data_IF_708575941724
#
_entry.id   IF_708575941724
#
_cell.length_a   1.000
_cell.length_b   1.000
_cell.length_c   1.000
_cell.angle_alpha   90.00
_cell.angle_beta   90.00
_cell.angle_gamma   90.00
#
_symmetry.space_group_name_H-M   'P 1'
#
loop_
_entity.id
_entity.type
_entity.pdbx_description
1 polymer ?
#
# COMPACT_ATOMS: atom_id res chain seq x y z
N UNK A 1 -38.72 5.11 54.71
CA UNK A 1 -37.96 4.23 53.95
C UNK A 1 -38.59 4.78 52.29
N UNK A 2 -40.19 4.43 52.60
CA UNK A 2 -40.50 4.71 51.62
C UNK A 2 -40.46 6.60 50.90
N UNK A 3 -40.38 7.44 51.28
CA UNK A 3 -40.39 8.49 51.51
C UNK A 3 -38.63 9.31 50.74
N UNK A 4 -37.73 8.38 50.87
CA UNK A 4 -36.32 8.46 50.84
C UNK A 4 -36.13 7.78 49.61
N UNK A 5 -37.34 7.00 49.01
CA UNK A 5 -37.47 5.82 47.60
C UNK A 5 -38.31 6.83 46.87
N UNK A 6 -39.13 7.85 47.55
CA UNK A 6 -39.95 8.65 46.43
C UNK A 6 -39.19 9.66 46.16
N UNK A 7 -38.25 10.17 46.93
CA UNK A 7 -36.78 11.17 46.64
C UNK A 7 -36.04 10.57 46.16
N UNK A 8 -35.44 9.31 45.70
CA UNK A 8 -34.74 8.68 44.86
C UNK A 8 -35.31 8.88 43.23
N UNK A 9 -36.50 8.13 43.25
CA UNK A 9 -37.60 8.25 41.82
C UNK A 9 -37.30 9.46 41.67
N UNK A 10 -38.28 10.61 42.03
CA UNK A 10 -38.02 11.58 41.50
C UNK A 10 -36.68 12.57 41.41
N UNK A 11 -35.48 12.02 41.97
CA UNK A 11 -34.08 12.30 41.16
C UNK A 11 -33.73 11.59 39.91
N UNK A 12 -34.35 10.23 39.66
CA UNK A 12 -34.01 9.96 38.68
C UNK A 12 -35.21 10.20 37.61
N UNK A 13 -36.21 10.73 37.95
CA UNK A 13 -36.80 11.06 36.55
C UNK A 13 -36.41 12.59 36.10
N UNK A 14 -35.97 13.19 37.15
CA UNK A 14 -35.36 14.77 36.46
C UNK A 14 -34.13 14.46 36.18
N UNK A 15 -33.35 13.63 36.51
CA UNK A 15 -32.63 13.42 35.83
C UNK A 15 -32.52 12.83 34.05
N UNK A 16 -33.22 11.83 34.16
CA UNK A 16 -33.90 11.47 32.72
C UNK A 16 -34.43 12.55 31.89
N UNK A 17 -35.35 13.18 32.53
CA UNK A 17 -35.57 14.75 31.76
C UNK A 17 -34.93 15.55 31.70
N UNK A 18 -33.83 15.90 31.93
CA UNK A 18 -32.77 17.04 31.79
C UNK A 18 -31.58 16.06 30.85
N UNK A 19 -31.65 14.90 30.79
CA UNK A 19 -30.71 14.42 29.86
C UNK A 19 -31.59 14.77 28.18
N UNK A 20 -32.98 14.39 28.01
CA UNK A 20 -33.89 14.14 27.44
C UNK A 20 -33.60 15.65 26.75
N UNK A 21 -33.78 16.95 27.48
CA UNK A 21 -33.33 18.14 27.14
C UNK A 21 -31.87 18.36 26.37
N UNK A 22 -31.15 18.13 27.00
CA UNK A 22 -29.81 18.23 26.04
C UNK A 22 -29.54 17.86 24.86
N UNK A 23 -30.34 16.33 25.00
CA UNK A 23 -30.38 15.83 23.42
C UNK A 23 -31.11 16.57 22.33
N UNK A 24 -32.32 17.18 22.87
CA UNK A 24 -33.08 17.57 21.96
C UNK A 24 -32.73 19.35 21.85
N UNK A 25 -31.86 20.08 22.68
CA UNK A 25 -30.76 21.34 22.49
C UNK A 25 -29.58 21.00 21.13
N UNK A 26 -29.01 19.90 21.41
CA UNK A 26 -27.98 19.43 20.53
C UNK A 26 -28.83 19.04 19.13
N UNK A 27 -30.01 18.41 19.32
CA UNK A 27 -30.29 18.37 17.99
C UNK A 27 -30.55 19.18 17.38
N UNK A 28 -31.62 20.30 17.89
CA UNK A 28 -31.77 21.44 17.52
C UNK A 28 -30.90 22.44 16.55
N UNK A 29 -29.40 22.62 17.59
CA UNK A 29 -28.40 23.17 17.29
C UNK A 29 -27.73 22.49 15.75
N UNK A 30 -27.59 21.31 15.66
CA UNK A 30 -26.74 21.10 14.94
C UNK A 30 -27.75 20.82 13.41
N UNK A 31 -28.94 21.03 13.82
CA UNK A 31 -30.09 20.59 12.37
C UNK A 31 -29.94 22.18 11.61
N UNK A 32 -30.20 23.02 12.84
CA UNK A 32 -30.44 24.94 12.36
C UNK A 32 -28.93 25.06 11.88
N UNK A 33 -27.65 24.77 12.49
CA UNK A 33 -26.42 25.41 11.96
C UNK A 33 -26.07 24.90 11.06
N UNK A 34 -26.44 24.21 10.24
CA UNK A 34 -26.31 24.09 8.34
C UNK A 34 -25.29 25.14 8.27
N UNK A 35 -23.84 24.63 8.19
CA UNK A 35 -22.84 25.32 7.31
C UNK A 35 -23.07 24.94 5.97
N UNK A 36 -22.65 25.60 5.22
CA UNK A 36 -22.88 25.47 3.65
C UNK A 36 -22.22 24.26 3.54
N UNK A 37 -22.36 22.96 3.18
CA UNK A 37 -21.95 21.81 3.71
C UNK A 37 -21.59 21.24 2.74
N UNK A 38 -21.49 21.56 1.41
CA UNK A 38 -21.36 21.60 -0.31
C UNK A 38 -19.87 21.06 0.01
N UNK A 39 -18.99 21.51 0.94
CA UNK A 39 -17.18 20.89 1.24
C UNK A 39 -17.12 19.74 2.14
N UNK A 40 -17.60 19.46 3.31
CA UNK A 40 -17.66 18.56 4.39
C UNK A 40 -17.76 17.07 4.33
N UNK A 41 -17.51 16.28 3.51
CA UNK A 41 -17.42 14.81 4.21
C UNK A 41 -18.07 14.23 5.45
N UNK A 42 -18.75 13.37 5.57
CA UNK A 42 -19.31 12.84 6.71
C UNK A 42 -18.51 12.10 7.26
N UNK A 43 -17.92 12.52 8.55
CA UNK A 43 -17.01 11.36 9.20
C UNK A 43 -16.80 9.75 8.75
N UNK A 44 -18.05 9.29 8.79
CA UNK A 44 -18.62 7.90 8.78
C UNK A 44 -18.39 7.38 7.42
N UNK A 45 -18.79 8.39 6.44
CA UNK A 45 -18.61 7.92 5.02
C UNK A 45 -16.87 8.12 4.85
N UNK A 46 -15.77 8.88 5.75
CA UNK A 46 -14.88 9.02 5.29
C UNK A 46 -14.03 7.81 5.93
N UNK A 47 -14.49 7.03 7.47
CA UNK A 47 -14.04 5.71 7.69
C UNK A 47 -14.27 4.86 6.62
N UNK A 48 -14.84 5.17 6.31
CA UNK A 48 -15.24 3.35 5.50
C UNK A 48 -14.51 4.19 4.02
N UNK A 49 -13.93 4.98 3.28
CA UNK A 49 -13.41 5.22 2.25
C UNK A 49 -11.97 4.74 2.53
N UNK A 50 -11.41 5.25 3.55
CA UNK A 50 -10.09 4.69 4.84
C UNK A 50 -9.72 3.55 4.99
N UNK A 51 -10.90 2.67 5.48
CA UNK A 51 -10.94 1.21 5.10
C UNK A 51 -10.47 0.74 4.00
N UNK A 52 -11.58 1.21 2.73
CA UNK A 52 -11.54 0.49 1.61
C UNK A 52 -9.66 0.68 0.76
N UNK A 53 -9.37 2.26 1.29
CA UNK A 53 -8.16 2.76 0.40
C UNK A 53 -7.33 1.75 1.07
N UNK A 54 -6.69 1.32 2.71
CA UNK A 54 -6.29 0.68 3.37
C UNK A 54 -5.93 -0.75 2.50
N UNK A 55 -7.67 -1.68 2.64
CA UNK A 55 -7.12 -2.69 1.64
C UNK A 55 -6.79 -3.23 0.67
N UNK A 56 -7.10 -1.86 -0.48
CA UNK A 56 -6.46 -1.64 -1.53
C UNK A 56 -4.77 -1.82 -1.64
N UNK A 57 -4.38 -1.15 -0.76
CA UNK A 57 -3.26 -0.91 -0.24
C UNK A 57 -2.25 -2.07 -0.11
N UNK A 58 -3.00 -2.69 0.91
CA UNK A 58 -2.72 -3.54 1.22
C UNK A 58 -2.50 -5.10 0.47
N UNK A 59 -3.67 -5.28 -0.63
CA UNK A 59 -3.59 -6.70 -1.17
C UNK A 59 -2.24 -5.86 -2.88
N UNK A 60 -2.47 -4.89 -2.88
CA UNK A 60 -1.24 -4.14 -3.72
C UNK A 60 -0.09 -4.80 -3.76
N UNK A 61 0.16 -4.38 -2.19
CA UNK A 61 1.49 -4.41 -2.12
C UNK A 61 1.88 -6.20 -1.61
N UNK A 62 0.77 -7.01 -0.86
CA UNK A 62 1.11 -8.37 -1.03
C UNK A 62 1.41 -9.14 -2.50
N UNK A 63 0.66 -8.70 -3.84
CA UNK A 63 0.80 -8.66 -4.87
C UNK A 63 2.30 -8.62 -5.20
N UNK A 64 2.53 -7.00 -5.21
CA UNK A 64 3.62 -7.26 -5.50
C UNK A 64 5.17 -7.39 -5.14
N UNK A 65 5.30 -7.40 -3.82
CA UNK A 65 6.28 -8.23 -2.66
C UNK A 65 6.19 -9.89 -3.63
N UNK A 66 5.88 -10.68 -4.07
CA UNK A 66 6.79 -11.62 -5.25
C UNK A 66 6.95 -11.24 -6.15
N UNK A 67 6.30 -10.63 -6.91
CA UNK A 67 6.42 -10.09 -8.60
C UNK A 67 8.16 -9.37 -8.45
N UNK A 68 8.31 -8.56 -7.70
CA UNK A 68 9.45 -7.86 -7.71
C UNK A 68 10.80 -9.09 -7.24
N UNK A 69 10.21 -10.16 -6.17
CA UNK A 69 11.48 -11.12 -6.19
C UNK A 69 11.64 -12.03 -7.29
N UNK A 70 10.76 -12.32 -8.28
CA UNK A 70 10.97 -13.10 -9.15
C UNK A 70 10.89 -12.37 -10.48
N UNK A 71 10.74 -11.08 -10.61
CA UNK A 71 11.90 -10.26 -11.44
C UNK A 71 13.14 -10.29 -10.93
N UNK A 72 13.29 -10.27 -9.80
CA UNK A 72 14.82 -9.95 -9.38
C UNK A 72 15.91 -11.48 -9.52
N UNK A 73 15.25 -13.05 -9.27
CA UNK A 73 15.46 -14.12 -9.36
C UNK A 73 15.45 -14.14 -11.25
N UNK A 74 14.55 -14.10 -11.99
CA UNK A 74 14.58 -13.88 -13.56
C UNK A 74 15.53 -13.36 -13.91
N UNK A 75 15.79 -12.35 -13.86
CA UNK A 75 17.21 -11.14 -14.04
C UNK A 75 18.61 -12.19 -13.84
N UNK A 76 18.70 -12.09 -12.60
CA UNK A 76 20.15 -13.32 -12.79
C UNK A 76 20.06 -14.36 -12.86
N UNK A 77 18.44 -15.31 -13.34
CA UNK A 77 18.99 -16.49 -13.81
C UNK A 77 19.32 -16.56 -15.44
N UNK A 78 18.83 -15.17 -15.74
CA UNK A 78 19.05 -14.98 -17.40
C UNK A 78 20.42 -14.00 -17.41
N UNK A 79 21.19 -13.63 -16.76
CA UNK A 79 22.40 -13.06 -16.63
C UNK A 79 23.77 -14.27 -16.31
N UNK A 80 23.54 -15.53 -15.64
CA UNK A 80 23.61 -16.31 -15.25
C UNK A 80 23.87 -17.51 -16.23
N UNK A 81 22.90 -17.00 -17.38
CA UNK A 81 22.97 -18.58 -18.44
C UNK A 81 23.44 -17.97 -19.47
N UNK A 82 23.45 -16.62 -19.87
CA UNK A 82 24.23 -15.31 -20.55
C UNK A 82 25.63 -15.50 -20.38
N UNK A 83 26.04 -15.37 -19.19
CA UNK A 83 27.76 -15.09 -19.07
C UNK A 83 28.46 -16.90 -19.34
N UNK A 84 27.47 -17.88 -18.48
CA UNK A 84 27.64 -19.48 -18.68
C UNK A 84 28.19 -19.53 -20.11
N UNK A 85 27.17 -19.01 -21.02
CA UNK A 85 27.17 -19.51 -22.58
C UNK A 85 28.10 -18.82 -23.71
N UNK A 86 28.32 -17.51 -22.65
CA UNK A 86 29.59 -16.55 -23.11
C UNK A 86 31.12 -17.07 -22.89
N UNK A 87 31.22 -18.04 -21.75
CA UNK A 87 32.84 -18.96 -21.46
C UNK A 87 32.70 -19.84 -22.19
N UNK A 88 31.42 -20.52 -22.65
CA UNK A 88 31.51 -22.04 -23.07
C UNK A 88 31.84 -21.25 -24.61
N UNK A 89 31.37 -20.24 -25.04
CA UNK A 89 31.96 -19.89 -26.48
C UNK A 89 33.24 -19.79 -26.56
N UNK A 90 33.82 -18.93 -25.50
CA UNK A 90 35.41 -18.41 -25.78
C UNK A 90 36.03 -19.99 -25.75
N UNK A 91 35.54 -20.61 -25.06
CA UNK A 91 36.18 -21.90 -24.26
C UNK A 91 36.10 -23.16 -26.05
N UNK A 92 35.35 -22.71 -26.58
CA UNK A 92 35.47 -23.58 -27.72
C UNK A 92 36.12 -23.14 -29.02
N UNK A 93 36.00 -21.08 -29.00
CA UNK A 93 36.93 -20.71 -29.74
C UNK A 93 38.19 -20.87 -29.82
N UNK A 94 39.03 -20.56 -28.54
CA UNK A 94 40.19 -21.33 -28.02
C UNK A 94 40.63 -22.37 -28.72
N UNK A 95 39.46 -23.32 -28.40
CA UNK A 95 40.11 -24.96 -28.85
C UNK A 95 40.48 -25.16 -31.05
N UNK A 96 39.47 -24.41 -31.32
CA UNK A 96 39.48 -24.30 -32.95
C UNK A 96 40.24 -23.35 -33.66
N UNK A 97 41.25 -22.41 -32.92
CA UNK A 97 41.87 -21.62 -33.36
C UNK A 97 41.10 -20.28 -34.44
N UNK A 98 39.85 -20.06 -34.06
CA UNK A 98 38.83 -19.40 -34.45
C UNK A 98 39.30 -17.90 -34.05
N UNK A 99 40.00 -16.94 -34.55
CA UNK A 99 40.28 -15.83 -34.40
C UNK A 99 39.09 -14.96 -34.60
N UNK A 100 37.98 -14.76 -33.61
CA UNK A 100 36.98 -14.09 -33.57
C UNK A 100 37.11 -12.25 -33.57
N UNK A 101 36.75 -11.29 -34.22
CA UNK A 101 36.65 -9.98 -34.05
C UNK A 101 36.68 -9.43 -32.81
N UNK A 102 37.21 -8.54 -32.41
CA UNK A 102 37.14 -8.44 -31.26
C UNK A 102 36.03 -7.33 -30.93
N UNK A 103 34.88 -7.58 -29.65
CA UNK A 103 34.06 -7.60 -29.19
C UNK A 103 33.40 -5.69 -30.05
N UNK A 104 32.55 -5.46 -30.53
CA UNK A 104 32.53 -4.34 -31.08
C UNK A 104 31.83 -3.44 -29.72
N UNK A 105 31.79 -1.96 -29.95
CA UNK A 105 31.43 -1.37 -29.18
C UNK A 105 30.20 -1.74 -28.32
N UNK A 106 29.23 -1.97 -29.01
CA UNK A 106 27.97 -2.06 -29.03
C UNK A 106 27.46 -3.03 -28.05
N UNK A 107 27.86 -4.61 -28.25
CA UNK A 107 28.21 -5.71 -27.68
C UNK A 107 29.18 -4.92 -26.33
N UNK A 108 30.35 -4.39 -26.38
CA UNK A 108 30.57 -3.74 -24.66
C UNK A 108 29.57 -3.67 -24.41
N UNK A 109 28.83 -2.28 -24.81
CA UNK A 109 27.79 -1.33 -23.95
C UNK A 109 27.05 -2.02 -23.65
N UNK A 110 26.14 -3.07 -24.38
CA UNK A 110 24.88 -3.77 -23.92
C UNK A 110 25.63 -5.00 -22.76
N UNK A 111 26.93 -5.53 -22.00
CA UNK A 111 27.16 -6.26 -21.52
C UNK A 111 27.54 -5.09 -20.26
N UNK A 112 28.07 -3.51 -20.86
CA UNK A 112 27.85 -2.72 -19.11
C UNK A 112 26.55 -2.59 -18.84
N UNK A 113 25.58 -2.22 -19.61
CA UNK A 113 24.10 -2.42 -19.14
C UNK A 113 23.93 -3.08 -18.41
N UNK A 114 23.80 -4.57 -19.19
CA UNK A 114 23.50 -5.99 -18.72
C UNK A 114 23.77 -5.76 -16.89
N UNK A 115 25.23 -5.16 -16.44
CA UNK A 115 25.73 -5.37 -15.33
C UNK A 115 25.15 -4.09 -14.76
N UNK A 116 25.11 -2.88 -14.96
CA UNK A 116 24.10 -1.82 -14.26
C UNK A 116 22.80 -2.06 -14.00
N UNK A 117 22.01 -2.32 -14.51
CA UNK A 117 20.29 -3.15 -14.80
C UNK A 117 20.69 -3.94 -13.64
N UNK A 118 21.52 -5.21 -13.40
CA UNK A 118 21.61 -5.99 -12.15
C UNK A 118 21.58 -5.05 -10.88
N UNK A 119 22.76 -3.87 -10.87
CA UNK A 119 22.85 -3.60 -9.62
C UNK A 119 21.68 -2.52 -9.13
N UNK A 120 21.01 -2.01 -9.57
CA UNK A 120 19.47 -1.25 -9.17
C UNK A 120 18.40 -1.73 -8.87
N UNK A 121 18.21 -2.71 -7.91
CA UNK A 121 17.39 -3.62 -7.32
C UNK A 121 17.66 -4.43 -6.49
#
# INVERSE_FOLDING_TARGET
MEAEVDKLELMFQKADSDLDYIQYRLEYEIKTNHPDTASKKNPVTLLKELSAIKSRYQTLHARFKPIAAEQKETKNRICATVNKTMTMIQELQKQTDLELSPLTKEEKTATEQLKSFMSDL
#
